data_IF_864702502190
#
_entry.id   IF_864702502190
#
_cell.length_a   1.000
_cell.length_b   1.000
_cell.length_c   1.000
_cell.angle_alpha   90.00
_cell.angle_beta   90.00
_cell.angle_gamma   90.00
#
_symmetry.space_group_name_H-M   'P 1'
#
loop_
_entity.id
_entity.type
_entity.pdbx_description
1 polymer ?
#
# COMPACT_ATOMS: atom_id res chain seq x y z
N UNK A 1 24.92 -24.96 -27.48
CA UNK A 1 24.00 -24.13 -28.03
C UNK A 1 23.71 -23.73 -26.27
N UNK A 2 24.04 -22.50 -25.71
CA UNK A 2 23.02 -21.83 -24.43
C UNK A 2 21.50 -21.67 -24.44
N UNK A 3 20.96 -22.25 -24.11
CA UNK A 3 19.43 -22.01 -24.11
C UNK A 3 19.40 -20.88 -23.00
N UNK A 4 19.45 -19.56 -23.55
CA UNK A 4 18.75 -18.05 -23.22
C UNK A 4 17.23 -18.59 -22.69
N UNK A 5 17.25 -19.51 -21.22
CA UNK A 5 16.06 -19.64 -20.48
C UNK A 5 15.40 -17.97 -20.62
N UNK A 6 14.28 -17.88 -21.08
CA UNK A 6 14.15 -16.55 -20.74
C UNK A 6 13.18 -16.42 -19.76
N UNK A 7 13.44 -15.83 -18.77
CA UNK A 7 13.21 -15.37 -17.30
C UNK A 7 12.17 -14.93 -17.73
N UNK A 8 10.88 -14.97 -17.23
CA UNK A 8 9.25 -14.77 -17.09
C UNK A 8 9.24 -13.45 -17.30
N UNK A 9 8.43 -12.81 -18.36
CA UNK A 9 8.70 -11.24 -18.53
C UNK A 9 7.92 -10.32 -17.40
N UNK A 10 8.38 -9.37 -16.78
CA UNK A 10 8.48 -8.71 -15.75
C UNK A 10 7.08 -8.14 -15.65
N UNK A 11 5.95 -8.23 -14.79
CA UNK A 11 4.35 -8.00 -15.02
C UNK A 11 4.16 -6.69 -14.44
N UNK A 12 3.93 -5.48 -14.74
CA UNK A 12 3.11 -4.33 -13.87
C UNK A 12 1.75 -5.05 -12.81
N UNK A 13 2.10 -3.97 -11.87
CA UNK A 13 1.40 -4.53 -10.98
C UNK A 13 0.96 -3.16 -10.10
N UNK A 14 0.06 -3.40 -9.24
CA UNK A 14 0.14 -2.48 -8.36
C UNK A 14 -0.29 -2.81 -6.30
N UNK A 15 0.46 -2.56 -5.50
CA UNK A 15 0.55 -3.18 -3.67
C UNK A 15 -1.26 -2.79 -3.35
N UNK A 16 -2.00 -3.32 -3.99
CA UNK A 16 -3.53 -3.05 -3.21
C UNK A 16 -3.48 -3.02 -1.82
N UNK A 17 -3.14 -4.44 -0.93
CA UNK A 17 -3.29 -4.54 0.30
C UNK A 17 -1.96 -5.54 0.73
N UNK A 18 -2.56 -6.13 2.07
CA UNK A 18 -1.50 -6.90 2.45
C UNK A 18 -1.99 -7.92 2.91
N UNK A 19 -1.36 -9.52 3.24
CA UNK A 19 -2.26 -10.62 4.09
C UNK A 19 -2.15 -10.25 5.11
N UNK A 20 -2.60 -11.17 6.19
CA UNK A 20 -2.58 -11.21 7.70
C UNK A 20 -1.40 -11.47 8.33
N UNK A 21 -0.29 -11.89 7.59
CA UNK A 21 1.18 -12.06 7.55
C UNK A 21 2.07 -11.00 7.56
N UNK A 22 1.28 -9.90 6.77
CA UNK A 22 2.28 -8.99 6.56
C UNK A 22 2.86 -8.98 4.92
N UNK A 23 2.60 -10.15 4.31
CA UNK A 23 2.96 -9.90 2.60
C UNK A 23 2.12 -8.98 1.92
N UNK A 24 2.88 -8.49 1.33
CA UNK A 24 1.65 -7.03 -0.02
C UNK A 24 1.18 -8.10 -1.15
N UNK A 25 0.76 -7.73 -0.92
CA UNK A 25 -1.11 -8.29 -1.98
C UNK A 25 -1.18 -7.56 -3.62
N UNK A 26 -0.06 -7.64 -4.65
CA UNK A 26 0.14 -6.77 -5.71
C UNK A 26 -1.80 -7.68 -6.92
N UNK A 27 -2.21 -6.17 -7.25
CA UNK A 27 -2.93 -6.44 -7.96
C UNK A 27 -2.24 -6.58 -9.47
N UNK A 28 -2.25 -7.31 -10.33
CA UNK A 28 -1.60 -7.61 -11.98
C UNK A 28 -2.90 -6.60 -12.76
N UNK A 29 -2.35 -5.83 -13.75
CA UNK A 29 -3.14 -5.47 -14.51
C UNK A 29 -3.59 -6.27 -15.24
N UNK A 30 -4.60 -6.34 -15.37
CA UNK A 30 -5.96 -7.10 -16.76
C UNK A 30 -5.01 -7.16 -17.81
N UNK A 31 -4.47 -5.94 -18.62
CA UNK A 31 -3.76 -5.74 -19.66
C UNK A 31 -2.71 -7.12 -19.86
N UNK A 32 -2.08 -7.61 -18.73
CA UNK A 32 -1.44 -8.80 -18.78
C UNK A 32 -2.49 -10.04 -18.75
N UNK A 33 -3.02 -10.20 -19.50
CA UNK A 33 -4.03 -11.23 -19.27
C UNK A 33 -3.31 -12.68 -19.80
N UNK A 34 -2.76 -12.18 -20.84
CA UNK A 34 -1.93 -13.39 -21.78
C UNK A 34 -0.92 -14.06 -21.71
N UNK A 35 -0.04 -13.35 -20.21
CA UNK A 35 0.67 -13.45 -19.67
C UNK A 35 1.20 -13.94 -18.37
N UNK A 36 0.24 -13.20 -17.43
CA UNK A 36 -0.64 -13.34 -16.28
C UNK A 36 -1.35 -15.28 -16.02
N UNK A 37 -1.78 -15.51 -17.12
CA UNK A 37 -2.93 -16.45 -17.16
C UNK A 37 -4.29 -16.23 -16.43
N UNK A 38 -4.79 -17.47 -15.70
CA UNK A 38 -5.41 -16.99 -14.60
C UNK A 38 -5.43 -15.90 -13.23
N UNK A 39 -4.15 -15.68 -13.51
CA UNK A 39 -3.26 -14.58 -12.00
C UNK A 39 -3.87 -13.02 -12.49
N UNK A 40 -4.33 -12.90 -14.09
CA UNK A 40 -4.71 -11.57 -14.02
C UNK A 40 -6.00 -10.84 -13.63
N UNK A 41 -5.58 -10.25 -12.94
CA UNK A 41 -6.69 -9.34 -11.60
C UNK A 41 -6.97 -10.12 -10.94
N UNK A 42 -6.11 -10.46 -10.50
CA UNK A 42 -6.41 -11.12 -8.95
C UNK A 42 -5.22 -11.02 -8.41
N UNK A 43 -5.59 -10.87 -6.99
CA UNK A 43 -4.54 -10.47 -5.67
C UNK A 43 -3.23 -11.71 -5.66
N UNK A 44 -1.65 -11.26 -6.61
CA UNK A 44 -0.94 -12.20 -5.94
C UNK A 44 0.10 -11.85 -4.82
N UNK A 45 0.23 -12.83 -4.13
CA UNK A 45 1.22 -12.13 -2.89
C UNK A 45 2.73 -12.54 -3.32
N UNK A 46 3.56 -11.20 -2.77
CA UNK A 46 4.68 -11.00 -3.13
C UNK A 46 5.26 -11.25 -2.17
N UNK A 47 6.43 -12.09 -2.26
CA UNK A 47 7.70 -11.99 -0.86
C UNK A 47 9.07 -11.10 -0.74
N UNK A 48 9.69 -10.81 0.40
CA UNK A 48 11.05 -10.48 0.60
C UNK A 48 11.05 -9.12 0.05
N UNK A 49 10.04 -7.94 -0.40
CA UNK A 49 10.02 -6.33 -0.47
C UNK A 49 9.32 -5.98 1.00
N UNK A 50 9.47 -4.72 1.58
CA UNK A 50 9.14 -4.19 1.79
C UNK A 50 8.48 -3.09 0.93
N UNK A 51 7.14 -3.08 0.96
CA UNK A 51 6.30 -2.29 -0.35
C UNK A 51 5.24 -1.59 1.06
N UNK A 52 4.61 -0.30 0.41
CA UNK A 52 3.62 0.27 0.50
C UNK A 52 2.62 0.02 -0.33
N UNK A 53 0.97 0.41 -0.10
CA UNK A 53 0.00 0.70 -0.83
C UNK A 53 0.32 1.67 -1.68
N UNK A 54 -0.67 1.21 -2.85
CA UNK A 54 -0.20 1.62 -4.22
C UNK A 54 0.93 1.72 -5.09
N UNK A 55 1.70 1.58 -4.45
CA UNK A 55 3.22 1.12 -5.14
C UNK A 55 3.13 1.10 -6.44
N UNK A 56 3.49 1.08 -7.63
CA UNK A 56 3.93 0.28 -8.47
C UNK A 56 4.63 -0.32 -8.87
N UNK A 57 4.52 -1.76 -9.02
CA UNK A 57 5.84 -2.63 -8.89
C UNK A 57 5.79 -3.46 -10.18
N UNK A 58 6.83 -4.39 -10.64
CA UNK A 58 7.17 -5.16 -11.32
C UNK A 58 7.18 -6.25 -11.15
N UNK A 59 6.41 -7.38 -10.94
CA UNK A 59 6.40 -8.85 -10.36
C UNK A 59 6.87 -9.86 -11.48
N UNK A 60 7.45 -10.70 -11.54
CA UNK A 60 7.90 -11.94 -12.30
C UNK A 60 7.53 -13.25 -11.05
N UNK A 61 7.50 -14.28 -11.96
CA UNK A 61 7.27 -15.62 -11.34
C UNK A 61 9.01 -16.22 -11.05
N UNK A 62 9.18 -16.63 -10.42
CA UNK A 62 10.83 -17.31 -10.02
C UNK A 62 10.55 -18.49 -10.32
N UNK A 63 11.72 -19.75 -10.99
CA UNK A 63 11.59 -20.92 -11.31
C UNK A 63 10.48 -21.99 -10.16
N UNK A 64 10.72 -21.41 -9.02
CA UNK A 64 9.51 -22.13 -8.45
C UNK A 64 8.42 -21.76 -8.37
N UNK A 65 7.97 -21.08 -8.75
CA UNK A 65 6.12 -20.12 -9.04
C UNK A 65 6.19 -19.34 -8.23
N UNK A 66 6.97 -18.61 -7.38
CA UNK A 66 6.32 -17.67 -6.89
C UNK A 66 6.54 -16.41 -7.19
N UNK A 67 5.86 -15.50 -7.05
CA UNK A 67 6.06 -13.98 -7.36
C UNK A 67 7.06 -13.23 -6.80
N UNK A 68 7.72 -12.59 -7.70
CA UNK A 68 9.16 -12.17 -7.09
C UNK A 68 8.87 -10.50 -7.17
N UNK A 69 9.45 -9.59 -6.55
CA UNK A 69 9.82 -7.89 -7.24
C UNK A 69 10.63 -7.55 -7.63
N UNK A 70 10.56 -7.75 -9.25
CA UNK A 70 11.80 -7.29 -9.62
C UNK A 70 12.06 -6.03 -10.05
N UNK A 71 11.19 -5.25 -9.72
CA UNK A 71 11.53 -3.39 -10.34
C UNK A 71 10.36 -3.02 -9.29
N UNK A 72 10.75 -1.90 -8.50
CA UNK A 72 10.08 -0.82 -7.52
C UNK A 72 9.59 -0.10 -8.96
N UNK A 73 8.61 0.57 -8.60
CA UNK A 73 8.54 2.17 -9.67
C UNK A 73 8.60 3.01 -8.31
N UNK A 74 9.50 4.13 -8.87
CA UNK A 74 9.13 5.44 -8.53
C UNK A 74 7.74 6.11 -8.90
N UNK A 75 7.11 6.01 -7.78
CA UNK A 75 6.53 7.04 -7.66
C UNK A 75 6.55 8.49 -9.10
N UNK A 76 6.03 8.58 -9.81
CA UNK A 76 6.66 9.43 -11.09
C UNK A 76 6.97 10.57 -10.52
N UNK A 77 8.47 10.95 -10.87
CA UNK A 77 9.15 12.32 -10.43
C UNK A 77 8.55 13.01 -11.69
N UNK A 78 7.21 13.73 -11.52
CA UNK A 78 6.21 13.94 -12.61
C UNK A 78 5.20 15.02 -11.75
N UNK A 79 4.71 14.83 -10.36
CA UNK A 79 4.26 15.64 -9.79
C UNK A 79 5.01 16.80 -9.25
N UNK A 80 5.21 17.95 -9.35
CA UNK A 80 6.08 18.94 -8.79
C UNK A 80 6.15 18.90 -7.30
N UNK A 81 6.87 18.18 -6.33
CA UNK A 81 7.03 18.71 -4.94
C UNK A 81 6.28 19.46 -4.56
N UNK A 82 4.97 19.25 -3.53
CA UNK A 82 4.15 20.37 -3.75
C UNK A 82 5.17 21.01 -2.53
N UNK A 83 5.76 22.24 -2.46
CA UNK A 83 6.32 23.21 -1.69
C UNK A 83 5.22 23.94 -1.12
N UNK A 84 4.58 23.27 -0.09
CA UNK A 84 3.06 23.54 0.62
C UNK A 84 2.69 22.41 1.68
N UNK A 85 3.54 22.70 2.71
CA UNK A 85 2.64 21.38 3.75
C UNK A 85 1.38 22.45 3.67
N UNK A 86 0.50 22.62 2.94
CA UNK A 86 -1.07 23.39 3.74
C UNK A 86 -1.63 22.69 4.56
N UNK A 87 -1.38 23.10 5.64
CA UNK A 87 -2.49 23.24 7.04
C UNK A 87 -3.74 23.37 7.17
N UNK A 88 -3.82 23.77 6.21
CA UNK A 88 -5.42 24.55 6.18
C UNK A 88 -6.56 23.55 5.64
N UNK A 89 -6.27 22.27 5.92
CA UNK A 89 -7.25 21.40 5.60
C UNK A 89 -7.87 21.21 7.05
N UNK A 90 -7.40 21.23 8.00
CA UNK A 90 -7.34 21.16 9.87
C UNK A 90 -8.60 21.57 10.22
N UNK A 91 -9.40 22.97 9.73
CA UNK A 91 -10.34 23.40 10.51
C UNK A 91 -11.78 22.96 10.14
N UNK A 92 -12.08 21.86 9.56
CA UNK A 92 -13.58 21.43 9.69
C UNK A 92 -13.56 20.01 9.96
N UNK A 93 -13.66 19.78 11.15
CA UNK A 93 -14.85 18.75 11.51
C UNK A 93 -14.80 18.10 12.83
N UNK A 94 -14.70 19.11 13.79
CA UNK A 94 -14.81 18.76 15.00
C UNK A 94 -16.20 19.29 15.91
N UNK A 95 -16.87 19.49 15.42
CA UNK A 95 -18.46 20.24 15.53
C UNK A 95 -18.87 18.89 16.51
N UNK A 96 -18.36 18.29 17.58
CA UNK A 96 -19.38 17.56 18.51
C UNK A 96 -18.97 17.39 19.40
N UNK A 97 -20.09 17.93 20.72
CA UNK A 97 -20.76 18.17 21.89
C UNK A 97 -20.00 17.06 22.75
N UNK A 98 -19.07 17.38 23.71
CA UNK A 98 -18.52 16.32 24.43
C UNK A 98 -18.50 17.20 25.52
N UNK A 99 -19.08 17.15 26.52
CA UNK A 99 -19.37 17.87 28.14
C UNK A 99 -17.52 17.86 28.72
N UNK A 100 -17.22 19.37 28.56
CA UNK A 100 -15.97 19.51 29.56
C UNK A 100 -15.97 19.13 30.38
N UNK A 101 -15.64 18.18 31.74
CA UNK A 101 -15.50 18.10 33.05
C UNK A 101 -14.20 18.04 33.09
N UNK A 102 -13.30 18.14 34.20
CA UNK A 102 -11.81 17.90 34.40
C UNK A 102 -12.05 17.13 35.70
N UNK A 103 -10.92 16.24 35.83
CA UNK A 103 -10.34 15.23 36.54
C UNK A 103 -9.86 16.29 38.10
N UNK A 104 -10.11 15.94 39.37
CA UNK A 104 -9.33 17.00 40.48
C UNK A 104 -8.83 15.52 41.09
N UNK A 105 -7.33 15.68 40.88
CA UNK A 105 -6.79 14.52 41.05
C UNK A 105 -5.94 14.58 42.64
N UNK A 106 -6.52 15.62 43.38
CA UNK A 106 -6.28 15.90 44.55
C UNK A 106 -7.50 15.61 45.71
N UNK A 107 -8.62 14.77 44.76
CA UNK A 107 -9.79 14.44 45.33
C UNK A 107 -10.31 12.80 44.83
N UNK A 108 -9.53 12.17 43.92
CA UNK A 108 -9.75 11.12 43.09
C UNK A 108 -10.98 11.13 42.48
N UNK A 109 -12.08 12.37 42.19
CA UNK A 109 -13.54 12.52 41.67
C UNK A 109 -13.27 12.80 40.54
N UNK A 110 -14.21 12.99 39.40
CA UNK A 110 -14.89 13.45 37.79
C UNK A 110 -15.81 14.55 38.28
N UNK A 111 -15.42 15.82 37.81
CA UNK A 111 -16.41 16.79 38.45
C UNK A 111 -17.13 16.60 36.86
N UNK A 112 -18.01 16.35 36.21
CA UNK A 112 -19.47 16.97 35.16
C UNK A 112 -19.31 18.26 34.95
N UNK A 113 -19.68 18.27 33.54
CA UNK A 113 -20.35 19.76 33.54
C UNK A 113 -21.25 20.26 33.93
N UNK A 114 -20.95 21.61 34.90
CA UNK A 114 -22.51 22.41 35.14
C UNK A 114 -23.08 23.12 33.98
#
# INVERSE_FOLDING_TARGET
AATSASLPAALPGVVENFSARGEPLVRLDRACGAVAGDAAGQLVPVSGALLVRQQPVWVAQDASGRWVVQRRGAAEDGKPKARGLSLWNNSMSKRKKGRTGYWDAGRGAWHGPH
#
